data_IF_947546239531
#
_entry.id   IF_947546239531
#
_cell.length_a   1.000
_cell.length_b   1.000
_cell.length_c   1.000
_cell.angle_alpha   90.00
_cell.angle_beta   90.00
_cell.angle_gamma   90.00
#
_symmetry.space_group_name_H-M   'P 1'
#
loop_
_entity.id
_entity.type
_entity.pdbx_description
1 polymer ?
#
# COMPACT_ATOMS: atom_id res chain seq x y z
N UNK A 1 10.14 -3.14 -8.36
CA UNK A 1 9.24 -3.94 -7.49
C UNK A 1 9.89 -5.74 -7.05
N UNK A 2 10.02 -6.43 -8.01
CA UNK A 2 10.56 -7.84 -7.27
C UNK A 2 11.56 -7.43 -6.33
N UNK A 3 12.73 -6.36 -6.78
CA UNK A 3 14.16 -6.22 -5.63
C UNK A 3 13.71 -5.25 -4.97
N UNK A 4 13.20 -4.37 -4.77
CA UNK A 4 12.27 -3.66 -2.96
C UNK A 4 11.70 -4.94 -2.24
N UNK A 5 10.93 -5.82 -2.82
CA UNK A 5 10.28 -6.88 -1.87
C UNK A 5 11.28 -7.39 -1.49
N UNK A 6 12.44 -8.27 -2.38
CA UNK A 6 13.09 -8.82 -2.06
C UNK A 6 14.16 -8.30 -1.12
N UNK A 7 14.56 -7.19 -1.13
CA UNK A 7 15.41 -6.96 -0.72
C UNK A 7 14.16 -6.30 0.97
N UNK A 8 13.18 -5.52 1.17
CA UNK A 8 12.30 -5.67 2.33
C UNK A 8 12.17 -7.16 2.71
N UNK A 9 11.59 -8.52 2.39
CA UNK A 9 12.04 -9.72 3.38
C UNK A 9 13.18 -9.46 3.80
N UNK A 10 14.56 -9.69 2.92
CA UNK A 10 15.63 -9.80 3.87
C UNK A 10 16.01 -8.79 4.82
N UNK A 11 15.75 -7.67 4.62
CA UNK A 11 16.21 -7.03 5.82
C UNK A 11 15.30 -7.13 7.41
N UNK A 12 14.00 -7.53 7.01
CA UNK A 12 13.22 -7.92 7.85
C UNK A 12 13.19 -9.39 8.60
N UNK A 13 14.04 -10.36 7.97
CA UNK A 13 14.44 -11.50 8.25
C UNK A 13 15.81 -11.56 9.22
N UNK A 14 16.82 -10.20 8.74
CA UNK A 14 17.99 -10.12 9.66
C UNK A 14 17.49 -9.92 11.11
N UNK A 15 16.59 -8.23 11.08
CA UNK A 15 15.86 -7.93 12.29
C UNK A 15 15.60 -9.08 13.11
N UNK A 16 14.72 -9.89 13.32
CA UNK A 16 14.44 -10.70 13.40
C UNK A 16 15.33 -11.87 14.02
N UNK A 17 15.92 -12.19 13.38
CA UNK A 17 17.44 -13.41 13.87
C UNK A 17 18.16 -12.10 15.17
N UNK A 18 18.36 -10.94 14.43
CA UNK A 18 19.47 -10.03 15.24
C UNK A 18 18.42 -9.76 16.93
N UNK A 19 17.24 -9.40 16.87
CA UNK A 19 16.62 -8.90 17.70
C UNK A 19 15.46 -9.29 18.77
N UNK A 20 15.32 -10.67 18.08
CA UNK A 20 14.28 -11.96 18.78
C UNK A 20 13.07 -11.10 18.82
N UNK A 21 12.68 -9.93 18.36
CA UNK A 21 11.28 -9.21 18.55
C UNK A 21 11.11 -8.94 17.12
N UNK A 22 10.53 -8.81 16.33
CA UNK A 22 9.84 -8.30 15.18
C UNK A 22 8.32 -7.12 15.53
N UNK A 23 8.83 -6.15 14.67
CA UNK A 23 7.94 -5.06 14.72
C UNK A 23 7.57 -5.03 13.20
N UNK A 24 6.02 -5.48 12.16
CA UNK A 24 6.56 -5.72 10.78
C UNK A 24 6.59 -4.37 10.32
N UNK A 25 7.28 -4.05 9.43
CA UNK A 25 7.60 -3.09 8.58
C UNK A 25 8.53 -2.04 8.85
N UNK A 26 9.12 -2.03 10.40
CA UNK A 26 9.83 -0.73 11.03
C UNK A 26 11.74 -1.07 10.52
N UNK A 27 12.34 -2.11 9.86
CA UNK A 27 13.06 -2.38 9.56
C UNK A 27 13.33 -1.50 7.84
N UNK A 28 12.04 -2.14 7.39
CA UNK A 28 12.25 -1.73 6.04
C UNK A 28 11.75 -0.39 5.97
N UNK A 29 10.83 0.23 7.18
CA UNK A 29 10.72 1.67 7.44
C UNK A 29 12.04 2.70 7.18
N UNK A 30 12.88 2.39 8.22
CA UNK A 30 14.00 2.76 8.48
C UNK A 30 14.98 2.74 7.85
N UNK A 31 15.07 1.92 6.85
CA UNK A 31 16.21 2.17 5.79
C UNK A 31 16.06 2.72 4.92
N UNK A 32 17.03 3.57 4.16
CA UNK A 32 16.76 4.65 3.39
C UNK A 32 18.18 4.07 2.12
N UNK A 33 17.63 4.42 0.73
CA UNK A 33 18.53 4.18 -0.51
C UNK A 33 18.25 5.06 -1.43
N UNK A 34 18.72 5.81 -2.02
CA UNK A 34 20.64 5.13 -2.19
C UNK A 34 21.49 5.20 -0.79
N UNK A 35 21.23 6.45 -0.42
CA UNK A 35 21.93 7.20 0.53
C UNK A 35 20.85 7.97 1.87
N UNK A 36 21.84 7.88 2.91
CA UNK A 36 21.04 8.45 4.26
C UNK A 36 20.35 9.72 3.61
N UNK A 37 19.30 9.39 4.61
CA UNK A 37 18.06 11.12 4.54
C UNK A 37 17.75 11.62 2.64
N UNK A 38 17.49 10.40 1.93
CA UNK A 38 16.52 10.36 0.75
C UNK A 38 15.15 9.50 0.99
N UNK A 39 14.99 8.48 0.06
CA UNK A 39 13.84 8.23 0.25
C UNK A 39 13.87 6.46 0.83
N UNK A 40 12.89 6.51 1.81
CA UNK A 40 12.69 5.12 2.77
C UNK A 40 12.08 4.07 1.70
N UNK A 41 13.03 2.96 2.19
CA UNK A 41 12.41 1.96 1.23
C UNK A 41 11.07 1.48 1.39
N UNK A 42 10.32 1.58 2.10
CA UNK A 42 8.43 1.25 2.06
C UNK A 42 8.16 2.68 0.79
N UNK A 43 8.96 3.80 0.48
CA UNK A 43 8.02 5.01 -0.31
C UNK A 43 8.67 3.93 -1.58
N UNK A 44 9.48 3.60 -1.82
CA UNK A 44 9.83 2.71 -3.16
C UNK A 44 9.14 1.51 -3.27
N UNK A 45 8.37 1.20 -2.06
CA UNK A 45 7.87 -0.40 -2.74
C UNK A 45 6.28 0.50 -2.95
N UNK A 46 6.08 1.56 -2.23
CA UNK A 46 4.82 1.97 -2.41
C UNK A 46 4.44 2.49 -4.11
N UNK A 47 5.20 3.57 -4.04
CA UNK A 47 5.43 3.82 -5.85
C UNK A 47 5.46 2.92 -6.78
N UNK A 48 6.07 1.69 -6.66
CA UNK A 48 6.46 0.68 -7.53
C UNK A 48 5.71 -0.44 -7.70
N UNK A 49 4.76 -0.56 -6.64
CA UNK A 49 3.70 -1.26 -6.49
C UNK A 49 1.87 -0.53 -7.28
N UNK A 50 1.98 0.87 -7.21
CA UNK A 50 1.53 1.59 -7.87
C UNK A 50 1.39 1.35 -9.09
N UNK A 51 2.61 1.85 -9.82
CA UNK A 51 2.99 1.94 -10.83
C UNK A 51 2.47 0.74 -11.73
N UNK A 52 3.62 -0.57 -11.25
CA UNK A 52 3.10 -2.20 -11.57
C UNK A 52 1.87 -2.31 -11.70
N UNK A 53 1.47 -2.10 -10.99
CA UNK A 53 -0.36 -2.14 -10.93
C UNK A 53 -0.71 -1.56 -12.57
N UNK A 54 -0.40 -0.55 -12.35
CA UNK A 54 -1.47 0.48 -13.31
C UNK A 54 -0.41 0.12 -14.62
N UNK A 55 0.75 -0.55 -14.85
CA UNK A 55 1.09 -1.23 -15.97
C UNK A 55 0.38 -2.30 -16.47
N UNK A 56 0.69 -3.41 -15.35
CA UNK A 56 0.00 -4.76 -15.56
C UNK A 56 -1.69 -4.65 -15.80
N UNK A 57 -2.21 -3.52 -15.50
CA UNK A 57 -3.52 -3.66 -15.97
C UNK A 57 -3.91 -2.51 -17.11
N UNK A 58 -3.25 -1.65 -17.61
CA UNK A 58 -3.24 -1.38 -18.87
C UNK A 58 -2.71 -2.40 -19.71
N UNK A 59 -1.86 -3.38 -19.81
CA UNK A 59 -1.50 -4.46 -21.06
C UNK A 59 -2.62 -5.45 -20.87
N UNK A 60 -2.56 -5.62 -19.57
CA UNK A 60 -3.93 -6.77 -19.65
C UNK A 60 -5.59 -6.41 -19.67
N UNK A 61 -5.61 -5.43 -19.58
CA UNK A 61 -7.09 -4.77 -20.20
C UNK A 61 -7.15 -4.85 -21.61
N UNK A 62 -5.91 -4.09 -22.61
CA UNK A 62 -5.72 -4.32 -23.98
C UNK A 62 -5.79 -5.70 -24.85
N UNK A 63 -5.09 -6.64 -23.68
CA UNK A 63 -4.95 -8.42 -24.38
C UNK A 63 -6.51 -9.06 -24.06
N UNK A 64 -7.33 -8.13 -22.83
CA UNK A 64 -8.23 -10.01 -22.50
C UNK A 64 -9.41 -8.65 -22.93
N UNK A 65 -9.54 -8.10 -23.55
CA UNK A 65 -10.75 -7.05 -24.56
C UNK A 65 -11.87 -8.05 -24.67
N UNK A 66 -11.71 -9.23 -25.59
CA UNK A 66 -12.62 -10.47 -25.92
C UNK A 66 -13.34 -11.11 -25.09
N UNK A 67 -12.57 -11.36 -24.08
CA UNK A 67 -13.11 -12.48 -22.73
C UNK A 67 -14.22 -12.10 -21.68
N UNK A 68 -15.69 -11.76 -21.80
CA UNK A 68 -16.64 -11.30 -21.19
C UNK A 68 -16.83 -12.38 -20.06
N UNK A 69 -16.41 -11.51 -18.71
CA UNK A 69 -16.70 -12.38 -17.17
C UNK A 69 -18.17 -11.46 -17.32
N UNK A 70 -18.54 -12.59 -17.36
CA UNK A 70 -19.87 -12.02 -17.37
C UNK A 70 -21.05 -12.88 -15.93
N UNK A 71 -22.28 -12.01 -15.50
CA UNK A 71 -22.76 -12.14 -14.30
C UNK A 71 -22.56 -12.49 -13.03
N UNK A 72 -23.00 -13.54 -11.70
CA UNK A 72 -22.14 -13.59 -10.49
C UNK A 72 -21.01 -13.12 -9.96
N UNK A 73 -20.32 -14.04 -11.59
CA UNK A 73 -18.65 -13.91 -10.59
C UNK A 73 -18.21 -12.41 -11.08
N UNK A 74 -18.31 -11.94 -11.87
CA UNK A 74 -18.15 -10.64 -12.13
C UNK A 74 -18.72 -9.30 -10.52
N UNK A 75 -19.98 -9.24 -10.20
CA UNK A 75 -20.82 -9.18 -9.14
C UNK A 75 -20.09 -9.39 -8.21
N UNK A 76 -19.59 -10.62 -7.41
CA UNK A 76 -18.55 -10.84 -6.80
C UNK A 76 -17.45 -10.49 -6.41
N UNK A 77 -16.34 -10.35 -7.57
CA UNK A 77 -15.55 -9.50 -7.78
C UNK A 77 -15.35 -7.43 -7.63
N UNK A 78 -16.44 -7.52 -7.91
CA UNK A 78 -17.21 -6.03 -7.76
C UNK A 78 -17.04 -5.65 -6.57
N UNK A 79 -17.71 -6.96 -5.91
CA UNK A 79 -18.26 -6.58 -4.46
C UNK A 79 -16.83 -6.87 -3.34
N UNK A 80 -16.39 -7.88 -3.68
CA UNK A 80 -15.03 -7.96 -3.30
C UNK A 80 -13.98 -6.42 -2.88
N UNK A 81 -13.63 -5.73 -4.44
CA UNK A 81 -12.53 -4.56 -5.10
C UNK A 81 -13.55 -3.58 -3.81
N UNK A 82 -14.47 -3.57 -3.99
CA UNK A 82 -15.60 -2.00 -3.14
C UNK A 82 -14.85 -2.40 -1.83
N UNK A 83 -15.60 -3.54 -1.48
CA UNK A 83 -15.34 -3.85 0.22
C UNK A 83 -14.03 -4.00 1.13
N UNK A 84 -12.42 -4.42 -0.27
CA UNK A 84 -11.30 -3.78 0.19
C UNK A 84 -10.86 -2.45 0.22
N UNK A 85 -11.57 -1.96 -1.01
CA UNK A 85 -11.46 -0.31 -0.87
C UNK A 85 -11.95 0.47 0.35
N UNK A 86 -13.15 0.31 0.78
CA UNK A 86 -13.42 0.79 1.94
C UNK A 86 -12.90 0.59 3.28
N UNK A 87 -12.60 -0.72 3.49
CA UNK A 87 -11.65 -1.42 4.36
C UNK A 87 -10.20 -0.65 4.76
N UNK A 88 -9.54 -1.06 3.69
CA UNK A 88 -8.23 0.03 2.93
C UNK A 88 -8.02 1.54 3.58
N UNK A 89 -9.06 1.68 3.20
CA UNK A 89 -9.53 3.44 3.45
C UNK A 89 -9.95 3.73 5.01
N UNK A 90 -10.36 3.35 5.20
CA UNK A 90 -10.71 3.34 7.47
C UNK A 90 -9.43 2.85 7.65
N UNK A 91 -8.35 1.64 7.22
CA UNK A 91 -7.27 1.62 8.22
C UNK A 91 -6.17 2.92 7.85
N UNK A 92 -6.30 3.43 6.85
CA UNK A 92 -5.94 4.48 6.13
C UNK A 92 -5.83 5.59 7.32
N UNK A 93 -7.34 5.92 7.57
CA UNK A 93 -7.64 7.24 8.62
C UNK A 93 -7.85 6.69 9.60
N UNK A 94 -7.65 5.14 10.03
CA UNK A 94 -7.62 5.05 11.72
C UNK A 94 -6.18 5.46 12.07
N UNK A 95 -5.20 4.76 11.10
CA UNK A 95 -3.72 4.36 11.45
C UNK A 95 -3.08 6.38 11.30
N UNK A 96 -3.54 6.96 10.50
CA UNK A 96 -3.69 8.20 10.20
C UNK A 96 -3.81 9.06 11.77
N UNK A 97 -5.26 8.66 12.30
CA UNK A 97 -5.51 9.39 13.61
C UNK A 97 -4.78 9.26 14.72
N UNK A 98 -4.21 7.73 14.72
CA UNK A 98 -3.33 7.30 15.86
C UNK A 98 -2.52 7.68 16.32
N UNK A 99 -1.99 7.97 14.85
CA UNK A 99 -0.31 8.15 14.63
C UNK A 99 -0.16 10.05 14.93
N UNK A 100 -1.51 10.80 14.97
CA UNK A 100 -1.67 11.96 15.53
C UNK A 100 -1.78 12.03 16.59
N UNK A 101 -2.71 11.67 17.02
CA UNK A 101 -2.99 10.83 19.06
C UNK A 101 -1.80 10.72 19.21
N UNK A 102 -0.43 10.13 18.96
CA UNK A 102 0.87 10.02 19.72
C UNK A 102 1.36 10.88 19.51
N UNK A 103 1.69 11.67 18.41
CA UNK A 103 2.17 12.70 18.23
C UNK A 103 2.06 14.14 19.32
N UNK A 104 0.50 14.11 18.92
CA UNK A 104 -0.13 15.15 20.33
C UNK A 104 0.28 15.09 21.47
N UNK A 105 0.07 13.07 22.11
CA UNK A 105 0.60 13.23 23.50
C UNK A 105 1.86 13.36 23.58
N UNK A 106 3.15 12.84 23.09
CA UNK A 106 4.24 13.07 22.98
C UNK A 106 4.60 15.09 23.09
N UNK A 107 4.09 15.68 22.28
CA UNK A 107 4.48 17.40 22.23
C UNK A 107 3.99 17.88 23.84
N UNK A 108 2.58 17.03 24.27
CA UNK A 108 2.12 17.53 25.90
C UNK A 108 3.29 17.29 26.75
N UNK A 109 3.51 15.98 26.89
CA UNK A 109 4.97 15.74 27.53
C UNK A 109 6.15 16.49 27.53
N UNK A 110 6.25 17.22 26.90
CA UNK A 110 7.40 18.03 26.61
C UNK A 110 8.11 17.15 25.63
N UNK A 111 8.44 16.24 24.73
CA UNK A 111 9.27 15.47 23.64
C UNK A 111 8.71 16.70 22.67
N UNK A 112 9.84 17.30 21.97
CA UNK A 112 9.81 18.21 21.01
C UNK A 112 9.95 16.73 19.78
N UNK A 113 8.53 16.76 18.68
CA UNK A 113 8.64 15.62 17.72
C UNK A 113 9.64 15.77 17.11
N UNK A 114 10.83 14.96 16.82
CA UNK A 114 11.64 14.79 15.11
C UNK A 114 10.84 14.23 14.67
N UNK A 115 10.37 14.53 13.45
CA UNK A 115 8.87 14.04 12.67
C UNK A 115 9.85 12.55 12.04
N UNK A 116 11.48 12.79 11.86
CA UNK A 116 11.80 11.72 11.41
C UNK A 116 11.54 10.38 12.00
N UNK A 117 11.81 11.03 13.46
CA UNK A 117 12.02 9.91 14.60
C UNK A 117 10.95 9.42 15.34
N UNK A 118 9.40 10.13 14.94
CA UNK A 118 8.01 10.32 15.24
C UNK A 118 7.26 8.56 14.74
N UNK A 119 7.70 8.14 13.90
CA UNK A 119 7.57 6.81 13.20
C UNK A 119 7.97 5.30 13.94
N UNK A 120 9.33 5.47 14.34
CA UNK A 120 9.85 4.50 14.99
C UNK A 120 9.53 4.88 16.79
N UNK A 121 9.36 5.93 17.36
CA UNK A 121 9.50 6.39 18.61
C UNK A 121 7.82 5.65 19.38
N UNK A 122 7.12 5.18 18.42
CA UNK A 122 5.69 5.22 18.61
C UNK A 122 5.03 3.73 18.12
N UNK A 123 6.14 2.77 18.01
CA UNK A 123 5.17 1.52 17.79
C UNK A 123 3.79 1.24 18.38
N UNK A 124 2.69 0.80 18.20
CA UNK A 124 1.35 0.42 19.14
C UNK A 124 1.62 -1.10 19.53
N UNK A 125 1.60 -1.14 20.77
CA UNK A 125 2.06 -1.95 21.36
C UNK A 125 0.84 -3.31 21.44
N UNK A 126 -0.33 -2.66 20.63
CA UNK A 126 -1.10 -4.13 20.58
C UNK A 126 -1.16 -4.47 18.77
N UNK A 127 -0.22 -3.48 18.58
CA UNK A 127 -0.08 -4.15 16.77
C UNK A 127 0.92 -3.77 16.40
N UNK A 128 1.61 -5.01 16.08
CA UNK A 128 2.91 -5.34 15.78
C UNK A 128 3.57 -5.24 14.30
N UNK A 129 3.50 -3.69 13.89
CA UNK A 129 3.99 -3.37 12.93
C UNK A 129 3.94 -1.47 12.76
N UNK A 130 4.58 -1.49 11.96
CA UNK A 130 4.86 0.06 12.03
C UNK A 130 4.22 1.15 11.00
N UNK A 131 3.69 1.92 12.52
CA UNK A 131 1.93 2.79 11.64
C UNK A 131 2.34 3.25 10.26
N UNK A 132 3.70 4.38 9.97
CA UNK A 132 3.96 4.90 8.39
C UNK A 132 3.49 3.65 7.80
N UNK A 133 4.37 2.10 8.21
CA UNK A 133 4.30 1.26 6.72
C UNK A 133 3.08 0.78 6.57
N UNK A 134 2.22 0.93 7.76
CA UNK A 134 0.84 -0.16 7.40
C UNK A 134 0.06 1.16 6.74
N UNK A 135 0.19 2.27 7.01
CA UNK A 135 -0.74 3.43 5.95
C UNK A 135 0.13 3.53 4.75
N UNK A 136 1.09 3.27 4.11
CA UNK A 136 1.23 3.13 3.13
C UNK A 136 0.99 1.91 2.12
N UNK A 137 0.62 0.86 2.87
CA UNK A 137 0.53 -1.08 2.66
C UNK A 137 -1.21 -0.25 2.43
N UNK A 138 -1.86 -0.04 3.10
CA UNK A 138 -3.40 -0.01 3.01
C UNK A 138 -3.78 1.12 1.97
N UNK A 139 -2.90 2.36 1.84
CA UNK A 139 -2.88 3.37 1.00
C UNK A 139 -3.27 3.28 -0.35
N UNK A 140 -1.85 2.06 -0.42
CA UNK A 140 -1.49 1.59 -2.16
C UNK A 140 -2.99 0.74 -2.39
N UNK A 141 -3.03 -0.61 -1.58
CA UNK A 141 -3.94 -1.38 -1.54
C UNK A 141 -5.82 -0.50 -1.67
N UNK A 142 -6.00 0.78 -1.19
CA UNK A 142 -6.96 1.42 -1.62
C UNK A 142 -6.41 1.89 -3.22
N UNK A 143 -5.71 2.47 -3.43
CA UNK A 143 -5.57 3.03 -4.99
C UNK A 143 -6.15 2.22 -5.79
N UNK A 144 -4.99 0.69 -5.80
CA UNK A 144 -5.17 -0.25 -6.12
C UNK A 144 -6.74 -1.26 -6.35
N UNK A 145 -7.56 -0.99 -5.62
CA UNK A 145 -9.08 -2.08 -5.26
C UNK A 145 -10.06 -1.03 -6.18
N UNK A 146 -9.32 0.59 -5.77
CA UNK A 146 -10.28 1.64 -6.06
C UNK A 146 -10.46 1.70 -7.78
N UNK A 147 -9.01 2.11 -8.27
CA UNK A 147 -8.84 1.77 -9.77
C UNK A 147 -9.48 0.19 -10.77
N UNK A 148 -9.70 -0.88 -9.70
CA UNK A 148 -9.66 -2.06 -10.09
C UNK A 148 -11.09 -2.24 -10.33
N UNK A 149 -12.09 -1.62 -9.34
CA UNK A 149 -13.40 -1.03 -9.12
C UNK A 149 -13.72 -0.30 -10.21
N UNK A 150 -12.79 0.66 -10.52
CA UNK A 150 -13.80 1.41 -11.77
C UNK A 150 -13.24 0.75 -13.05
N UNK A 151 -12.10 0.08 -13.00
CA UNK A 151 -11.94 -0.40 -14.32
C UNK A 151 -12.85 -1.92 -14.59
N UNK A 152 -13.39 -2.12 -13.89
CA UNK A 152 -15.32 -3.80 -13.87
C UNK A 152 -15.95 -3.15 -14.26
N UNK A 153 -15.97 -1.43 -13.70
CA UNK A 153 -17.36 -0.72 -14.34
C UNK A 153 -17.37 -0.27 -15.39
N UNK A 154 -16.38 -0.39 -16.26
CA UNK A 154 -15.86 0.71 -17.12
C UNK A 154 -16.51 -0.12 -18.42
N UNK A 155 -17.96 0.64 -19.46
CA UNK A 155 -18.19 -0.07 -20.47
C UNK A 155 -16.80 -0.47 -21.39
N UNK A 156 -16.66 -1.98 -22.03
CA UNK A 156 -15.44 -1.86 -23.09
C UNK A 156 -16.17 -1.26 -24.48
N UNK A 157 -15.61 -0.76 -25.15
CA UNK A 157 -15.76 -0.42 -26.13
C UNK A 157 -15.66 -1.13 -26.93
N UNK A 158 -16.59 -2.09 -27.78
CA UNK A 158 -16.74 -2.85 -28.93
C UNK A 158 -15.37 -2.56 -30.09
N UNK A 159 -14.55 -3.66 -29.96
CA UNK A 159 -13.60 -3.23 -31.44
C UNK A 159 -14.68 -3.23 -32.80
N UNK A 160 -15.61 -2.85 -33.26
CA UNK A 160 -16.82 -3.04 -34.28
C UNK A 160 -16.72 -1.75 -34.78
N UNK A 161 -16.73 -0.67 -33.54
CA UNK A 161 -16.97 1.03 -34.19
C UNK A 161 -15.42 1.20 -34.56
N UNK A 162 -14.08 0.76 -33.98
CA UNK A 162 -12.92 0.85 -34.62
C UNK A 162 -13.27 0.33 -36.45
N UNK A 163 -14.07 -0.45 -36.77
CA UNK A 163 -13.65 -0.50 -38.33
C UNK A 163 -14.66 0.15 -39.59
N UNK A 164 -15.18 1.46 -38.73
CA UNK A 164 -16.21 2.16 -39.26
C UNK A 164 -15.74 3.37 -39.53
N UNK A 165 -14.76 3.77 -39.13
CA UNK A 165 -14.53 5.03 -39.39
C UNK A 165 -13.39 5.51 -40.47
#
# INVERSE_FOLDING_TARGET
MASSLVFGVYVTMIEWMENGTYVMGEAIHNTTIPFENFARVTTWIFFSTIIGWYCVTRIGWRRTAGDKIIGAKMALLQLMLLGFSIISLYEVLYNFTVLNAQMTAGVINGMVPDIDKLSVAYPDPDRPWNLVFATKVFLASFIITTHGFYLSIKPRKSLDESKIG
#
